data_IF_943797772519
#
_entry.id   IF_943797772519
#
_cell.length_a   1.000
_cell.length_b   1.000
_cell.length_c   1.000
_cell.angle_alpha   90.00
_cell.angle_beta   90.00
_cell.angle_gamma   90.00
#
_symmetry.space_group_name_H-M   'P 1'
#
loop_
_entity.id
_entity.type
_entity.pdbx_description
1 polymer ?
#
# COMPACT_ATOMS: atom_id res chain seq x y z
N UNK A 1 -8.15 -6.65 -6.11
CA UNK A 1 -7.22 -5.93 -6.30
C UNK A 1 -5.84 -6.51 -5.52
N UNK A 2 -4.93 -6.74 -6.38
CA UNK A 2 -3.48 -6.77 -4.88
C UNK A 2 -2.36 -5.77 -5.59
N UNK A 3 -1.79 -5.12 -4.72
CA UNK A 3 -0.51 -4.37 -5.05
C UNK A 3 0.56 -5.07 -4.85
N UNK A 4 1.24 -5.22 -5.39
CA UNK A 4 2.59 -5.75 -5.08
C UNK A 4 3.72 -4.52 -5.40
N UNK A 5 4.59 -4.87 -4.01
CA UNK A 5 5.44 -3.66 -3.73
C UNK A 5 7.36 -4.34 -4.24
N UNK A 6 8.21 -3.81 -4.50
CA UNK A 6 9.51 -4.39 -5.33
C UNK A 6 10.28 -3.62 -4.27
N UNK A 7 11.22 -4.07 -3.68
CA UNK A 7 12.04 -3.83 -2.84
C UNK A 7 13.27 -3.43 -4.06
N UNK A 8 14.09 -1.78 -3.64
CA UNK A 8 14.94 -1.85 -4.80
C UNK A 8 16.33 -2.37 -4.71
N UNK A 9 16.98 -2.57 -3.28
CA UNK A 9 18.07 -3.01 -2.86
C UNK A 9 18.36 -4.73 -2.57
N UNK A 10 16.93 -5.36 -2.74
CA UNK A 10 16.99 -6.63 -2.45
C UNK A 10 16.30 -7.20 -3.67
N UNK A 11 15.53 -6.72 -4.51
CA UNK A 11 14.30 -7.30 -5.82
C UNK A 11 13.58 -8.21 -4.92
N UNK A 12 12.93 -7.92 -3.63
CA UNK A 12 11.71 -8.86 -2.95
C UNK A 12 10.66 -8.32 -3.04
N UNK A 13 10.16 -9.20 -3.24
CA UNK A 13 8.80 -8.45 -3.77
C UNK A 13 7.71 -8.95 -3.10
N UNK A 14 6.42 -7.80 -2.14
CA UNK A 14 5.48 -7.87 -1.49
C UNK A 14 4.86 -8.10 -1.75
N UNK A 15 3.39 -8.65 -1.70
CA UNK A 15 2.28 -8.72 -2.38
C UNK A 15 1.17 -8.49 -1.09
N UNK A 16 0.04 -7.55 -1.99
CA UNK A 16 -0.82 -6.62 -0.36
C UNK A 16 -1.82 -6.29 -1.64
N UNK A 17 -3.06 -6.59 -0.69
CA UNK A 17 -4.52 -5.65 -1.05
C UNK A 17 -4.23 -4.67 -0.94
N UNK A 18 -3.97 -3.47 -0.70
CA UNK A 18 -3.55 -2.34 -0.88
C UNK A 18 -2.21 -1.57 -0.50
N UNK A 19 -1.75 -0.28 -1.18
CA UNK A 19 -0.63 0.68 -0.83
C UNK A 19 -0.91 1.99 -0.45
N UNK A 20 -1.02 2.24 0.63
CA UNK A 20 -0.75 3.81 0.64
C UNK A 20 0.19 4.48 0.31
N UNK A 21 0.41 5.68 -0.29
CA UNK A 21 1.63 5.98 -0.75
C UNK A 21 1.22 7.81 0.05
N UNK A 22 2.62 7.73 1.09
CA UNK A 22 2.87 9.31 1.25
C UNK A 22 4.26 9.63 0.80
N UNK A 23 4.69 10.67 0.91
CA UNK A 23 5.93 11.35 -0.06
C UNK A 23 7.04 10.85 0.94
N UNK A 24 6.64 10.04 1.90
CA UNK A 24 8.15 9.52 2.47
C UNK A 24 7.77 8.12 2.46
N UNK A 25 7.09 7.68 2.47
CA UNK A 25 6.71 6.17 3.20
C UNK A 25 5.50 5.29 2.10
N UNK A 26 5.59 4.21 1.70
CA UNK A 26 4.57 3.60 1.49
C UNK A 26 4.09 2.60 2.37
N UNK A 27 2.53 2.62 2.68
CA UNK A 27 2.34 1.61 3.57
C UNK A 27 1.37 0.53 2.59
N UNK A 28 1.99 -1.33 2.87
CA UNK A 28 1.38 -1.86 2.42
C UNK A 28 0.38 -2.69 3.06
N UNK A 29 -1.09 -3.45 2.90
CA UNK A 29 -2.18 -3.98 3.52
C UNK A 29 -2.37 -5.06 3.59
N UNK A 30 -2.72 -6.19 4.15
CA UNK A 30 -2.79 -7.40 3.82
C UNK A 30 -4.25 -7.92 4.02
N UNK A 31 -4.85 -6.86 4.58
CA UNK A 31 -6.09 -7.36 5.33
C UNK A 31 -7.21 -6.50 4.70
N UNK A 32 -8.56 -7.00 4.66
CA UNK A 32 -9.89 -6.02 4.25
C UNK A 32 -10.19 -5.25 5.04
N UNK A 33 -10.50 -4.02 4.43
CA UNK A 33 -11.70 -2.78 5.43
C UNK A 33 -11.90 -2.17 4.56
N UNK A 34 -13.81 -2.05 5.56
CA UNK A 34 -14.30 -1.14 4.71
C UNK A 34 -15.50 -0.82 5.99
N UNK A 35 -15.57 0.11 6.36
CA UNK A 35 -16.46 0.81 7.01
C UNK A 35 -17.49 1.33 6.46
N UNK A 36 -18.71 1.15 7.24
CA UNK A 36 -20.00 1.12 6.34
C UNK A 36 -20.50 2.45 5.95
N UNK A 37 -19.27 3.77 6.00
CA UNK A 37 -19.09 5.09 5.74
C UNK A 37 -18.40 5.36 4.47
N UNK A 38 -17.46 4.39 4.13
CA UNK A 38 -16.48 4.72 3.39
C UNK A 38 -15.16 4.79 3.86
N UNK A 39 -14.86 5.41 5.00
CA UNK A 39 -14.17 5.40 6.11
C UNK A 39 -13.10 3.74 6.26
N UNK A 40 -11.82 4.50 6.39
CA UNK A 40 -10.29 2.91 6.29
C UNK A 40 -10.23 2.85 7.40
N UNK A 41 -11.10 1.85 8.33
CA UNK A 41 -10.03 0.99 9.37
C UNK A 41 -9.67 -0.11 9.59
N UNK A 42 -8.31 -0.21 9.94
CA UNK A 42 -7.48 -1.13 9.37
C UNK A 42 -7.88 -2.52 10.61
N UNK A 43 -7.80 -3.74 10.14
CA UNK A 43 -7.45 -5.27 10.62
C UNK A 43 -6.03 -5.85 9.85
N UNK A 44 -5.81 -5.57 9.15
CA UNK A 44 -4.54 -6.12 8.52
C UNK A 44 -3.19 -5.70 8.73
N UNK A 45 -2.36 -6.69 8.92
CA UNK A 45 -0.89 -6.47 9.14
C UNK A 45 -0.51 -5.31 8.19
N UNK A 46 -0.15 -4.09 8.26
CA UNK A 46 0.72 -3.19 8.15
C UNK A 46 2.02 -2.64 8.15
N UNK A 47 2.96 -3.22 6.27
CA UNK A 47 4.14 -3.23 6.87
C UNK A 47 4.71 -1.54 5.74
N UNK A 48 5.64 -1.13 6.38
CA UNK A 48 5.76 0.25 5.94
C UNK A 48 7.29 0.32 5.15
N UNK A 49 7.61 0.65 4.19
CA UNK A 49 8.85 1.19 3.13
C UNK A 49 9.06 2.42 2.92
N UNK A 50 10.03 3.13 2.83
CA UNK A 50 10.35 4.13 2.09
C UNK A 50 10.37 4.29 0.91
N UNK A 51 9.71 5.48 0.63
CA UNK A 51 8.84 5.71 -0.63
C UNK A 51 10.25 5.66 -1.88
N UNK A 52 10.97 6.19 -1.42
CA UNK A 52 12.66 6.09 -2.05
C UNK A 52 12.97 4.71 -2.29
N UNK A 53 12.62 4.17 -1.80
CA UNK A 53 13.26 1.92 -1.33
C UNK A 53 12.56 1.24 -2.51
N UNK A 54 11.51 1.49 -2.88
CA UNK A 54 10.48 0.78 -3.07
C UNK A 54 9.65 0.91 -4.65
N UNK A 55 8.94 0.20 -5.60
CA UNK A 55 8.77 0.19 -6.68
C UNK A 55 7.33 0.02 -6.26
N UNK A 56 6.07 0.66 -6.44
CA UNK A 56 5.04 0.11 -5.98
C UNK A 56 3.95 -0.04 -7.66
N UNK A 57 3.74 -1.69 -7.78
CA UNK A 57 3.23 -2.06 -8.92
C UNK A 57 1.64 -2.31 -8.98
N UNK A 58 0.62 -1.54 -9.03
CA UNK A 58 -0.50 -1.87 -8.68
C UNK A 58 -1.69 -2.38 -10.04
N UNK A 59 -2.33 -3.30 -10.20
CA UNK A 59 -3.01 -3.97 -11.49
C UNK A 59 -3.97 -2.90 -12.23
N UNK A 60 -4.41 -2.06 -11.34
CA UNK A 60 -5.35 -0.59 -11.19
C UNK A 60 -5.08 0.70 -10.35
N UNK A 61 -4.16 1.21 -10.93
CA UNK A 61 -3.58 2.54 -9.93
C UNK A 61 -4.58 3.03 -9.25
N UNK A 62 -4.59 2.44 -8.03
CA UNK A 62 -5.71 3.01 -6.60
C UNK A 62 -5.52 4.50 -6.48
N UNK A 63 -6.60 4.82 -6.64
CA UNK A 63 -6.89 6.42 -6.82
C UNK A 63 -5.51 6.87 -5.29
N UNK A 64 -5.14 8.10 -5.52
CA UNK A 64 -4.00 8.83 -4.62
C UNK A 64 -4.92 9.20 -3.42
N UNK A 65 -5.24 8.57 -2.65
CA UNK A 65 -6.10 9.00 -1.17
C UNK A 65 -5.35 9.87 -0.92
N UNK A 66 -5.01 11.47 -1.33
CA UNK A 66 -4.64 12.27 -0.78
C UNK A 66 -5.50 12.84 0.64
N UNK A 67 -4.35 12.73 1.51
CA UNK A 67 -5.20 12.79 3.31
C UNK A 67 -5.58 14.73 2.50
N UNK A 68 -6.57 14.95 3.14
CA UNK A 68 -7.45 15.97 2.97
C UNK A 68 -7.22 17.01 4.51
#
# INVERSE_FOLDING_TARGET
>A
MAVKITIKETGQTIQGKYAAIDAETVGLFSGIMADKKGGFRGCGKKQVFPSAAVIVAADDPAIELKRR
#
